data_IF_901359071295
#
_entry.id   IF_901359071295
#
_cell.length_a   1.000
_cell.length_b   1.000
_cell.length_c   1.000
_cell.angle_alpha   90.00
_cell.angle_beta   90.00
_cell.angle_gamma   90.00
#
_symmetry.space_group_name_H-M   'P 1'
#
loop_
_entity.id
_entity.type
_entity.pdbx_description
1 polymer ?
#
# COMPACT_ATOMS: atom_id res chain seq x y z
N UNK A 1 3.06 -29.27 -16.54
CA UNK A 1 3.99 -29.30 -15.36
C UNK A 1 2.91 -28.53 -14.23
N UNK A 2 2.17 -28.68 -13.82
CA UNK A 2 1.15 -27.40 -13.39
C UNK A 2 2.00 -26.95 -12.25
N UNK A 3 2.67 -25.68 -11.67
CA UNK A 3 2.55 -24.86 -10.53
C UNK A 3 1.74 -25.19 -9.45
N UNK A 4 1.91 -25.16 -8.60
CA UNK A 4 0.46 -25.17 -7.63
C UNK A 4 1.48 -23.78 -6.82
N UNK A 5 1.02 -22.95 -6.98
CA UNK A 5 1.17 -21.73 -6.13
C UNK A 5 0.20 -22.01 -5.33
N UNK A 6 0.45 -22.53 -4.13
CA UNK A 6 -0.18 -22.74 -3.10
C UNK A 6 -0.01 -21.37 -2.16
N UNK A 7 -1.27 -20.77 -2.18
CA UNK A 7 -1.71 -19.86 -1.38
C UNK A 7 -1.52 -20.10 -0.11
N UNK A 8 -0.66 -19.91 0.82
CA UNK A 8 -0.81 -19.83 2.50
C UNK A 8 -1.87 -19.01 2.43
N UNK A 9 -2.76 -19.46 2.75
CA UNK A 9 -3.60 -17.95 2.99
C UNK A 9 -3.48 -17.61 4.54
N UNK A 10 -2.40 -17.84 5.44
CA UNK A 10 -2.11 -17.17 6.70
C UNK A 10 -1.05 -17.18 7.02
N UNK A 11 0.02 -16.39 6.40
CA UNK A 11 1.70 -16.40 7.04
C UNK A 11 2.04 -16.76 8.46
N UNK A 12 1.81 -17.69 8.70
CA UNK A 12 1.80 -17.91 10.21
C UNK A 12 2.88 -17.18 10.92
N UNK A 13 4.25 -17.19 10.32
CA UNK A 13 5.68 -16.58 10.80
C UNK A 13 5.09 -15.07 10.79
N UNK A 14 4.63 -14.09 9.97
CA UNK A 14 4.54 -12.69 9.97
C UNK A 14 2.99 -12.73 11.36
N UNK A 15 2.30 -13.44 11.10
CA UNK A 15 1.20 -13.00 12.21
C UNK A 15 1.55 -13.37 13.84
N UNK A 16 2.94 -14.44 14.01
CA UNK A 16 3.64 -14.50 15.37
C UNK A 16 4.73 -13.58 15.18
N UNK A 17 5.36 -12.69 14.38
CA UNK A 17 6.18 -11.42 14.40
C UNK A 17 5.04 -10.39 14.93
N UNK A 18 4.09 -10.20 14.44
CA UNK A 18 3.34 -8.62 14.73
C UNK A 18 2.61 -8.92 16.14
N UNK A 19 2.25 -10.37 16.07
CA UNK A 19 1.64 -10.83 18.16
C UNK A 19 2.87 -9.98 18.65
N UNK A 20 4.06 -9.97 18.84
CA UNK A 20 5.51 -9.33 19.23
C UNK A 20 5.17 -7.92 19.34
N UNK A 21 4.86 -7.46 18.34
CA UNK A 21 4.95 -5.77 18.86
C UNK A 21 3.75 -5.39 19.66
N UNK A 22 4.40 -4.33 20.34
CA UNK A 22 3.58 -3.27 21.37
C UNK A 22 2.54 -2.49 20.13
N UNK A 23 1.23 -2.12 21.07
CA UNK A 23 0.50 -0.61 20.28
C UNK A 23 1.23 0.20 19.33
N UNK A 24 2.00 0.41 19.93
CA UNK A 24 3.01 1.51 20.03
C UNK A 24 3.84 1.52 18.36
N UNK A 25 4.60 0.14 18.45
CA UNK A 25 4.78 -0.63 17.69
C UNK A 25 4.46 -0.81 15.96
N UNK A 26 3.14 -1.35 16.34
CA UNK A 26 1.80 -1.29 15.59
C UNK A 26 2.13 -0.42 14.43
N UNK A 27 1.54 0.78 15.42
CA UNK A 27 1.40 2.47 14.96
C UNK A 27 2.51 2.46 13.66
N UNK A 28 3.88 2.46 14.33
CA UNK A 28 5.13 2.71 13.91
C UNK A 28 4.98 2.36 12.76
N UNK A 29 4.86 0.57 12.48
CA UNK A 29 4.75 -0.26 11.32
C UNK A 29 4.09 0.11 10.44
N UNK A 30 3.01 0.67 11.35
CA UNK A 30 1.54 0.96 9.77
C UNK A 30 2.03 2.45 9.09
N UNK A 31 2.70 3.24 9.71
CA UNK A 31 2.84 4.53 9.43
C UNK A 31 4.13 4.98 8.66
N UNK A 32 4.90 3.72 8.84
CA UNK A 32 6.43 3.60 7.71
C UNK A 32 5.87 2.69 6.65
N UNK A 33 5.08 2.12 6.77
CA UNK A 33 4.49 1.02 5.21
C UNK A 33 3.85 2.22 4.57
N UNK A 34 3.10 3.06 5.39
CA UNK A 34 1.79 4.17 4.77
C UNK A 34 2.78 4.64 3.80
N UNK A 35 4.27 5.44 4.76
CA UNK A 35 5.40 6.55 3.68
C UNK A 35 5.89 6.20 2.85
N UNK A 36 6.50 4.54 2.52
CA UNK A 36 6.85 3.79 0.92
C UNK A 36 6.01 4.12 0.20
N UNK A 37 4.46 3.20 0.75
CA UNK A 37 3.66 3.22 -0.39
C UNK A 37 3.38 4.26 -0.96
N UNK A 38 3.04 5.42 -0.09
CA UNK A 38 3.20 6.89 -0.58
C UNK A 38 3.67 7.28 -1.67
N UNK A 39 5.28 7.14 -1.11
CA UNK A 39 6.24 7.44 -1.76
C UNK A 39 6.55 6.87 -3.01
N UNK A 40 6.33 5.62 -3.27
CA UNK A 40 5.96 4.76 -4.47
C UNK A 40 5.40 5.13 -5.59
N UNK A 41 3.90 5.63 -4.72
CA UNK A 41 2.70 6.00 -5.64
C UNK A 41 3.02 7.09 -6.58
N UNK A 42 3.36 8.18 -5.41
CA UNK A 42 4.11 9.54 -5.62
C UNK A 42 5.74 9.56 -6.99
N UNK A 43 5.81 9.17 -6.75
CA UNK A 43 7.41 9.07 -7.73
C UNK A 43 6.63 7.97 -8.94
N UNK A 44 6.11 7.07 -9.28
CA UNK A 44 5.30 6.46 -10.59
C UNK A 44 4.21 8.02 -11.16
N UNK A 45 4.03 8.84 -9.98
CA UNK A 45 2.63 9.55 -10.51
C UNK A 45 3.65 10.74 -11.13
N UNK A 46 4.73 11.30 -10.53
CA UNK A 46 5.67 12.84 -11.06
C UNK A 46 6.27 11.49 -12.32
N UNK A 47 6.63 10.52 -12.69
CA UNK A 47 6.89 10.03 -13.90
C UNK A 47 5.87 10.13 -14.85
N UNK A 48 4.46 10.37 -14.85
CA UNK A 48 3.90 9.77 -15.65
C UNK A 48 3.07 11.48 -15.92
N UNK A 49 2.83 12.19 -14.70
CA UNK A 49 2.73 13.75 -15.07
C UNK A 49 4.02 14.79 -14.63
N UNK A 50 4.85 14.79 -14.84
CA UNK A 50 6.11 15.68 -15.05
C UNK A 50 5.67 17.10 -14.74
N UNK A 51 4.76 17.89 -15.25
CA UNK A 51 4.00 19.27 -15.17
C UNK A 51 3.47 19.54 -14.30
N UNK A 52 3.17 18.26 -13.46
CA UNK A 52 2.27 18.81 -12.13
C UNK A 52 2.89 19.10 -10.92
N UNK A 53 2.28 20.29 -10.50
CA UNK A 53 3.08 20.63 -9.00
C UNK A 53 3.26 19.09 -7.68
N UNK A 54 3.58 19.00 -6.73
CA UNK A 54 3.66 18.68 -5.75
C UNK A 54 1.97 18.52 -5.03
N UNK A 55 1.44 19.48 -4.78
CA UNK A 55 0.26 19.90 -4.86
C UNK A 55 -0.77 18.98 -5.67
N UNK A 56 -0.93 19.30 -6.73
CA UNK A 56 -1.83 18.22 -7.97
C UNK A 56 -1.34 16.81 -8.07
N UNK A 57 -0.60 16.24 -7.33
CA UNK A 57 0.14 15.21 -7.67
C UNK A 57 -0.54 14.70 -6.04
N UNK A 58 -0.45 15.61 -5.02
CA UNK A 58 -0.92 14.90 -3.51
C UNK A 58 -2.36 14.75 -4.48
N UNK A 59 -3.27 15.92 -4.75
CA UNK A 59 -4.70 15.40 -5.45
C UNK A 59 -4.86 14.24 -6.20
N UNK A 60 -4.00 14.13 -6.93
CA UNK A 60 -3.90 12.72 -8.23
C UNK A 60 -3.53 11.50 -7.44
N UNK A 61 -2.79 11.37 -6.51
CA UNK A 61 -2.63 10.36 -5.67
C UNK A 61 -3.93 10.20 -4.56
N UNK A 62 -4.78 10.91 -4.12
CA UNK A 62 -6.50 10.58 -3.56
C UNK A 62 -6.84 10.33 -4.35
N UNK A 63 -7.23 10.27 -5.79
CA UNK A 63 -8.18 10.17 -6.51
C UNK A 63 -7.69 9.03 -7.31
N UNK A 64 -6.54 8.26 -7.38
CA UNK A 64 -6.19 6.48 -8.04
C UNK A 64 -6.27 5.87 -6.67
N UNK A 65 -6.32 6.69 -5.03
CA UNK A 65 -6.49 5.66 -3.86
C UNK A 65 -8.51 4.93 -4.06
N UNK A 66 -8.82 6.41 -4.30
CA UNK A 66 -10.32 6.15 -4.38
C UNK A 66 -10.91 4.98 -5.49
N UNK A 67 -10.45 5.61 -6.70
CA UNK A 67 -10.45 4.58 -7.86
C UNK A 67 -10.58 3.35 -7.56
N UNK A 68 -9.34 2.56 -6.62
CA UNK A 68 -9.07 1.38 -6.51
C UNK A 68 -10.11 0.93 -5.19
N UNK A 69 -10.43 2.30 -4.16
CA UNK A 69 -11.32 1.39 -3.42
C UNK A 69 -12.88 1.50 -4.13
N UNK A 70 -12.94 1.86 -5.07
CA UNK A 70 -14.52 1.84 -5.69
C UNK A 70 -14.17 0.32 -6.80
N UNK A 71 -13.08 0.03 -7.14
CA UNK A 71 -12.91 -1.58 -7.78
C UNK A 71 -13.29 -2.46 -6.86
N UNK A 72 -12.46 -2.54 -5.52
CA UNK A 72 -12.45 -3.52 -4.69
C UNK A 72 -14.40 -3.64 -4.23
N UNK A 73 -14.76 -2.04 -3.99
CA UNK A 73 -16.30 -2.25 -3.43
C UNK A 73 -17.73 -2.67 -4.35
N UNK A 74 -17.08 -3.20 -5.69
CA UNK A 74 -18.11 -4.34 -6.84
C UNK A 74 -18.18 -5.31 -6.65
N UNK A 75 -19.46 -6.07 -6.16
CA UNK A 75 -19.29 -7.59 -5.59
C UNK A 75 -18.53 -8.53 -7.07
#
# INVERSE_FOLDING_TARGET
MAQHTQYDPLDATLLLTRQKLSPGQRIQAMLDAREMLVGLMRGRLRRRYPHLSTKELNLKLLEEIDRVRQIRSRP
#
